data_IF_700189873973
#
_entry.id   IF_700189873973
#
_cell.length_a   1.000
_cell.length_b   1.000
_cell.length_c   1.000
_cell.angle_alpha   90.00
_cell.angle_beta   90.00
_cell.angle_gamma   90.00
#
_symmetry.space_group_name_H-M   'P 1'
#
loop_
_entity.id
_entity.type
_entity.pdbx_description
1 polymer ?
#
# COMPACT_ATOMS: atom_id res chain seq x y z
N UNK A 1 -50.56 4.18 40.42
CA UNK A 1 -49.81 4.74 40.40
C UNK A 1 -48.34 4.33 40.31
N UNK A 2 -48.13 3.76 38.86
CA UNK A 2 -47.21 2.78 38.60
C UNK A 2 -45.74 3.35 38.36
N UNK A 3 -44.44 2.88 39.47
CA UNK A 3 -43.23 2.54 39.07
C UNK A 3 -42.42 3.69 38.75
N UNK A 4 -41.80 4.14 39.93
CA UNK A 4 -39.88 3.82 39.85
C UNK A 4 -39.42 4.21 38.48
N UNK A 5 -39.35 5.49 38.07
CA UNK A 5 -38.50 6.45 36.97
C UNK A 5 -37.62 6.46 37.34
N UNK A 6 -36.89 5.85 38.37
CA UNK A 6 -35.74 6.63 39.12
C UNK A 6 -34.74 5.16 39.15
N UNK A 7 -33.76 4.65 38.08
CA UNK A 7 -32.32 4.38 37.90
C UNK A 7 -32.22 3.53 36.72
N UNK A 8 -31.74 4.63 36.07
CA UNK A 8 -30.88 3.52 34.49
C UNK A 8 -30.86 4.33 33.66
N UNK A 9 -30.59 5.63 34.24
CA UNK A 9 -29.61 6.76 32.88
C UNK A 9 -28.11 7.34 33.79
N UNK A 10 -27.02 7.16 32.43
CA UNK A 10 -25.99 7.39 32.54
C UNK A 10 -24.97 6.02 32.48
N UNK A 11 -25.30 4.75 32.51
CA UNK A 11 -24.21 4.12 31.54
C UNK A 11 -24.28 3.83 29.79
N UNK A 12 -24.67 4.93 29.16
CA UNK A 12 -24.14 4.67 27.81
C UNK A 12 -22.44 5.32 27.39
N UNK A 13 -21.59 4.01 27.96
CA UNK A 13 -20.42 4.68 27.75
C UNK A 13 -20.24 4.72 26.13
N UNK A 14 -19.96 6.02 25.78
CA UNK A 14 -20.15 6.70 24.20
C UNK A 14 -18.99 5.75 23.71
N UNK A 15 -18.86 4.54 22.71
CA UNK A 15 -17.76 4.26 22.32
C UNK A 15 -17.29 5.31 21.08
N UNK A 16 -15.80 5.90 21.63
CA UNK A 16 -15.12 6.88 20.88
C UNK A 16 -15.24 5.86 19.23
N UNK A 17 -16.12 5.38 19.06
CA UNK A 17 -15.39 5.10 17.25
C UNK A 17 -14.52 6.09 16.86
N UNK A 18 -13.45 5.92 17.06
CA UNK A 18 -11.94 6.41 16.22
C UNK A 18 -12.24 5.57 14.76
N UNK A 19 -13.24 6.40 14.11
CA UNK A 19 -12.69 6.25 12.60
C UNK A 19 -10.86 6.38 11.89
N UNK A 20 -10.76 4.84 12.21
CA UNK A 20 -9.38 4.56 12.01
C UNK A 20 -9.41 5.38 9.97
N UNK A 21 -8.95 6.73 10.02
CA UNK A 21 -8.79 7.33 8.95
C UNK A 21 -7.54 6.38 8.35
N UNK A 22 -7.71 5.30 7.45
CA UNK A 22 -7.08 4.85 6.55
C UNK A 22 -7.76 5.64 5.32
N UNK A 23 -6.30 6.32 5.32
CA UNK A 23 -6.50 7.56 3.42
C UNK A 23 -6.11 6.38 2.81
N UNK A 24 -6.94 5.76 2.03
CA UNK A 24 -6.56 5.21 0.94
C UNK A 24 -5.92 5.80 0.25
N UNK A 25 -4.41 5.85 0.18
CA UNK A 25 -3.22 5.98 -0.91
C UNK A 25 -3.61 6.38 -2.07
N UNK A 26 -4.20 7.48 -2.55
CA UNK A 26 -5.32 7.77 -4.09
C UNK A 26 -3.81 7.50 -4.69
N UNK A 27 -3.85 6.23 -5.56
CA UNK A 27 -2.54 5.31 -6.50
C UNK A 27 -3.28 6.41 -7.74
N UNK A 28 -2.50 7.65 -8.39
CA UNK A 28 -3.01 8.37 -9.71
C UNK A 28 -3.09 6.57 -10.47
N UNK A 29 -4.10 6.91 -11.57
CA UNK A 29 -4.05 5.78 -12.68
C UNK A 29 -3.12 6.45 -13.51
N UNK A 30 -1.89 5.02 -13.10
CA UNK A 30 -0.78 5.26 -13.79
C UNK A 30 -1.68 4.57 -15.45
N UNK A 31 -0.33 4.81 -16.59
CA UNK A 31 -0.60 4.42 -17.94
C UNK A 31 -0.48 2.89 -17.69
N UNK A 32 -1.19 1.98 -18.52
CA UNK A 32 -1.23 0.49 -18.32
C UNK A 32 0.13 0.24 -18.79
N UNK A 33 1.59 0.88 -20.35
CA UNK A 33 2.34 0.59 -21.17
C UNK A 33 3.16 1.07 -19.88
N UNK A 34 3.01 1.73 -18.43
CA UNK A 34 4.33 2.19 -17.62
C UNK A 34 4.02 1.23 -16.82
N UNK A 35 3.08 0.71 -16.36
CA UNK A 35 3.26 -0.58 -15.58
C UNK A 35 3.87 -1.79 -15.55
N UNK A 36 3.91 -2.59 -17.47
CA UNK A 36 4.55 -3.18 -17.67
C UNK A 36 5.95 -3.07 -17.61
N UNK A 37 6.66 -1.93 -18.10
CA UNK A 37 7.98 -1.46 -17.58
C UNK A 37 8.42 -1.59 -16.40
N UNK A 38 8.11 -0.67 -15.98
CA UNK A 38 7.78 -0.71 -14.17
C UNK A 38 7.73 -1.67 -13.00
N UNK A 39 7.23 -2.80 -13.39
CA UNK A 39 7.16 -4.12 -13.12
C UNK A 39 8.09 -4.79 -12.97
N UNK A 40 8.81 -4.67 -14.74
CA UNK A 40 10.00 -5.38 -14.99
C UNK A 40 11.38 -5.16 -14.50
N UNK A 41 11.35 -3.99 -13.91
CA UNK A 41 12.49 -3.20 -13.53
C UNK A 41 12.47 -3.30 -12.15
N UNK A 42 11.54 -3.71 -11.41
CA UNK A 42 11.37 -4.01 -10.44
C UNK A 42 11.81 -5.27 -9.87
N UNK A 43 10.62 -6.29 -11.18
CA UNK A 43 11.80 -8.12 -10.86
C UNK A 43 13.25 -7.68 -10.62
N UNK A 44 13.70 -7.16 -11.77
CA UNK A 44 14.83 -7.53 -11.81
C UNK A 44 15.66 -6.24 -10.54
N UNK A 45 15.70 -5.42 -10.01
CA UNK A 45 15.95 -4.61 -9.18
C UNK A 45 15.97 -5.78 -7.87
N UNK A 46 14.39 -6.07 -7.55
CA UNK A 46 14.52 -7.86 -6.37
C UNK A 46 15.29 -8.81 -6.65
N UNK A 47 15.69 -9.47 -7.83
CA UNK A 47 16.75 -10.07 -8.02
C UNK A 47 18.03 -9.74 -7.95
N UNK A 48 18.27 -8.15 -8.12
CA UNK A 48 19.53 -7.68 -7.92
C UNK A 48 19.89 -7.37 -6.44
N UNK A 49 19.29 -6.90 -5.83
CA UNK A 49 19.23 -6.90 -4.57
C UNK A 49 19.27 -7.91 -3.35
N UNK A 50 18.88 -9.06 -4.37
CA UNK A 50 18.67 -10.46 -3.03
C UNK A 50 20.03 -11.20 -2.97
N UNK A 51 21.25 -11.05 -4.52
CA UNK A 51 22.58 -10.79 -4.58
C UNK A 51 23.03 -10.39 -4.26
N UNK A 52 22.73 -8.91 -4.19
CA UNK A 52 24.05 -7.63 -3.65
C UNK A 52 23.07 -6.76 -2.72
N UNK A 53 22.98 -6.51 -1.82
CA UNK A 53 22.19 -5.77 -0.76
C UNK A 53 22.47 -4.18 -1.43
N UNK A 54 23.64 -3.64 -1.86
CA UNK A 54 23.75 -2.61 -2.26
C UNK A 54 23.91 -1.93 -3.80
N UNK A 55 22.92 -3.35 -4.51
CA UNK A 55 22.25 -3.22 -5.78
C UNK A 55 21.61 -1.83 -5.86
N UNK A 56 22.30 -1.02 -6.86
CA UNK A 56 21.01 0.26 -7.49
C UNK A 56 20.13 0.03 -8.01
N UNK A 57 19.00 0.79 -8.33
CA UNK A 57 18.24 0.98 -8.68
C UNK A 57 18.64 1.17 -10.61
N UNK A 58 19.84 1.69 -11.19
CA UNK A 58 20.51 2.36 -11.90
C UNK A 58 21.15 1.11 -12.74
N UNK A 59 21.66 -0.04 -11.91
CA UNK A 59 21.83 -1.08 -12.32
C UNK A 59 20.98 -1.97 -13.08
N UNK A 60 19.67 -2.23 -12.12
CA UNK A 60 18.70 -3.39 -12.33
C UNK A 60 18.14 -2.26 -14.07
N UNK A 61 18.44 -0.66 -13.88
CA UNK A 61 17.79 0.01 -15.22
C UNK A 61 18.24 -0.49 -16.77
N UNK A 62 19.93 -0.82 -16.25
CA UNK A 62 21.00 -1.24 -17.57
C UNK A 62 20.71 -2.54 -17.93
N UNK A 63 20.82 -3.57 -17.02
CA UNK A 63 20.07 -4.90 -17.21
C UNK A 63 18.58 -4.97 -18.17
N UNK A 64 17.30 -4.37 -17.56
CA UNK A 64 16.20 -4.13 -17.94
C UNK A 64 16.19 -3.70 -19.48
N UNK A 65 17.15 -2.87 -19.80
CA UNK A 65 16.98 -2.38 -21.11
C UNK A 65 17.73 -3.13 -22.23
N UNK A 66 18.54 -3.80 -21.23
CA UNK A 66 19.36 -5.24 -22.06
C UNK A 66 18.43 -6.51 -22.60
N UNK A 67 17.66 -6.44 -21.61
CA UNK A 67 16.74 -7.61 -21.71
C UNK A 67 15.23 -6.79 -22.29
N UNK A 68 15.02 -5.81 -22.88
CA UNK A 68 14.22 -4.57 -23.13
C UNK A 68 13.54 -5.82 -24.64
N UNK A 69 14.62 -5.98 -25.14
CA UNK A 69 14.30 -6.87 -26.30
C UNK A 69 13.37 -8.32 -26.42
N UNK A 70 13.16 -8.98 -24.91
CA UNK A 70 12.52 -9.62 -24.58
C UNK A 70 11.59 -9.73 -24.33
N UNK A 71 10.55 -8.31 -24.18
CA UNK A 71 9.46 -7.74 -23.34
C UNK A 71 8.32 -7.37 -24.79
#
# INVERSE_FOLDING_TARGET
MASRMMTRRMARKTARKTSRKTARKMTRKMNPKAMKWTGFVKKIYQELKKKDPNAKLGDAMKEASKRKAEM
#
